data_IF_629609122373
#
_entry.id   IF_629609122373
#
_cell.length_a   1.000
_cell.length_b   1.000
_cell.length_c   1.000
_cell.angle_alpha   90.00
_cell.angle_beta   90.00
_cell.angle_gamma   90.00
#
_symmetry.space_group_name_H-M   'P 1'
#
loop_
_entity.id
_entity.type
_entity.pdbx_description
1 polymer ?
#
# COMPACT_ATOMS: atom_id res chain seq x y z
N UNK A 1 18.54 7.64 14.14
CA UNK A 1 18.31 6.08 14.16
C UNK A 1 17.35 5.10 14.88
N UNK A 2 16.85 4.70 13.81
CA UNK A 2 15.65 4.08 14.79
C UNK A 2 16.11 2.89 14.56
N UNK A 3 16.18 2.36 16.42
CA UNK A 3 16.55 0.87 16.99
C UNK A 3 16.14 -0.17 17.06
N UNK A 4 14.40 0.14 16.45
CA UNK A 4 13.52 -0.95 16.20
C UNK A 4 13.10 -1.30 14.62
N UNK A 5 14.44 -1.38 13.77
CA UNK A 5 14.06 -1.99 12.48
C UNK A 5 13.10 -3.35 12.19
N UNK A 6 11.99 -3.38 11.87
CA UNK A 6 11.29 -4.52 11.80
C UNK A 6 11.50 -4.89 10.52
N UNK A 7 11.88 -4.98 9.46
CA UNK A 7 13.06 -5.59 8.61
C UNK A 7 11.88 -5.26 6.92
N UNK A 8 11.13 -4.20 7.14
CA UNK A 8 10.69 -3.54 6.40
C UNK A 8 10.87 -2.29 5.77
N UNK A 9 11.30 -1.81 4.78
CA UNK A 9 11.50 -0.28 4.31
C UNK A 9 10.29 -0.10 3.38
N UNK A 10 9.61 1.12 3.19
CA UNK A 10 9.26 1.10 2.95
C UNK A 10 9.39 2.66 1.83
N UNK A 11 9.32 2.39 0.34
CA UNK A 11 9.80 3.94 -0.49
C UNK A 11 8.58 4.17 -1.31
N UNK A 12 8.69 5.89 -1.99
CA UNK A 12 7.54 5.68 -2.83
C UNK A 12 8.57 7.01 -4.20
N UNK A 13 8.42 7.13 -5.65
CA UNK A 13 8.45 7.94 -6.16
C UNK A 13 8.65 9.23 -5.62
N UNK A 14 7.51 9.53 -4.50
CA UNK A 14 6.75 10.83 -4.31
C UNK A 14 7.82 11.42 -3.44
N UNK A 15 7.35 12.34 -2.37
CA UNK A 15 8.21 13.36 -1.76
C UNK A 15 8.62 12.72 0.23
N UNK A 16 7.68 11.44 -0.40
CA UNK A 16 7.90 10.88 1.11
C UNK A 16 6.21 9.99 1.76
N UNK A 17 5.99 9.84 3.09
CA UNK A 17 4.38 9.34 3.03
C UNK A 17 4.24 10.48 4.42
N UNK A 18 2.62 10.38 4.35
CA UNK A 18 1.77 10.45 5.58
C UNK A 18 1.68 9.71 6.10
N UNK A 19 1.76 9.84 8.16
CA UNK A 19 0.56 8.97 8.87
C UNK A 19 -0.19 10.04 9.52
N UNK A 20 -1.43 9.79 9.38
CA UNK A 20 -3.05 10.43 10.31
C UNK A 20 -3.97 9.55 10.29
N UNK A 21 -5.16 10.67 10.66
CA UNK A 21 -5.94 9.73 11.22
C UNK A 21 -7.03 10.57 9.93
N UNK A 22 -8.08 10.08 9.12
CA UNK A 22 -8.89 9.97 8.15
C UNK A 22 -9.25 12.05 8.21
N UNK A 23 -9.17 12.22 9.40
CA UNK A 23 -9.21 14.25 9.85
C UNK A 23 -7.89 14.75 9.84
N UNK A 24 -6.81 14.00 9.86
CA UNK A 24 -5.69 14.83 9.80
C UNK A 24 -5.10 14.54 8.48
N UNK A 25 -5.72 14.06 7.67
CA UNK A 25 -5.22 14.13 6.25
C UNK A 25 -5.84 14.99 5.50
N UNK A 26 -7.68 14.98 6.25
CA UNK A 26 -8.30 16.62 5.83
C UNK A 26 -7.68 18.01 6.24
N UNK A 27 -6.63 17.83 7.35
CA UNK A 27 -5.97 18.88 7.79
C UNK A 27 -4.59 19.11 7.22
N UNK A 28 -4.11 18.32 6.73
CA UNK A 28 -2.95 17.92 6.23
C UNK A 28 -2.48 18.73 4.74
N UNK A 29 -4.06 18.29 4.00
CA UNK A 29 -3.94 18.20 2.51
C UNK A 29 -5.23 19.39 2.40
N UNK A 30 -5.73 19.75 3.72
CA UNK A 30 -6.69 21.45 3.33
C UNK A 30 -7.46 20.59 2.32
N UNK A 31 -8.27 19.19 2.61
CA UNK A 31 -9.69 19.24 1.98
C UNK A 31 -10.52 18.42 3.01
N UNK A 32 -11.47 18.47 3.37
CA UNK A 32 -12.43 18.59 4.58
C UNK A 32 -13.36 16.84 4.01
N UNK A 33 -13.31 16.82 3.01
CA UNK A 33 -13.90 15.85 2.31
C UNK A 33 -13.06 14.27 2.48
N UNK A 34 -12.02 14.36 3.10
CA UNK A 34 -11.30 13.13 3.26
C UNK A 34 -11.36 12.62 4.46
N UNK A 35 -11.72 13.53 5.32
CA UNK A 35 -12.38 13.56 6.49
C UNK A 35 -13.27 12.17 6.79
N UNK A 36 -14.20 12.20 5.79
CA UNK A 36 -15.31 11.45 5.51
C UNK A 36 -15.06 10.12 4.56
N UNK A 37 -14.27 10.42 3.88
CA UNK A 37 -14.11 9.33 2.39
C UNK A 37 -13.16 8.18 2.75
N UNK A 38 -12.37 8.31 4.26
CA UNK A 38 -11.46 7.23 4.43
C UNK A 38 -12.30 6.45 5.82
N UNK A 39 -11.97 5.23 6.46
CA UNK A 39 -12.05 5.03 7.32
C UNK A 39 -10.84 4.24 7.69
N UNK A 40 -10.38 4.10 8.90
CA UNK A 40 -9.19 3.22 9.49
C UNK A 40 -9.42 2.06 9.75
N UNK A 41 -9.03 0.98 10.12
CA UNK A 41 -9.03 -0.07 10.22
C UNK A 41 -8.59 -0.05 11.55
N UNK A 42 -7.42 0.09 11.82
CA UNK A 42 -6.86 0.16 13.03
C UNK A 42 -7.08 1.48 14.23
N UNK A 43 -7.14 1.39 15.15
CA UNK A 43 -7.09 2.94 15.87
C UNK A 43 -6.12 4.00 15.15
N UNK A 44 -6.53 5.17 14.58
CA UNK A 44 -6.13 6.28 13.86
C UNK A 44 -4.90 6.79 13.66
N UNK A 45 -4.51 5.69 12.49
CA UNK A 45 -3.55 5.58 11.83
C UNK A 45 -3.81 5.52 10.27
N UNK A 46 -4.46 5.66 8.95
CA UNK A 46 -4.08 5.93 7.76
C UNK A 46 -2.64 6.25 7.01
N UNK A 47 -2.03 5.56 5.78
CA UNK A 47 -0.92 6.07 5.35
C UNK A 47 -0.95 5.63 3.69
N UNK A 48 -0.10 6.79 3.50
CA UNK A 48 -0.23 7.27 2.11
C UNK A 48 0.82 8.08 1.05
N UNK A 49 1.76 7.98 0.46
CA UNK A 49 2.26 8.02 0.10
C UNK A 49 2.00 9.56 -0.70
N UNK A 50 2.90 10.77 -0.68
CA UNK A 50 2.32 12.10 -0.77
C UNK A 50 3.20 12.26 -2.29
N UNK A 51 2.35 12.88 -3.01
CA UNK A 51 2.67 13.32 -4.88
C UNK A 51 3.16 11.58 -5.39
N UNK A 52 2.61 11.03 -5.23
CA UNK A 52 2.33 9.69 -5.80
C UNK A 52 1.50 8.48 -5.52
N UNK A 53 1.43 7.62 -6.14
CA UNK A 53 0.32 6.42 -5.71
C UNK A 53 1.05 4.88 -5.86
N UNK A 54 2.51 5.36 -5.82
CA UNK A 54 2.97 3.66 -5.29
C UNK A 54 3.96 3.74 -4.41
N UNK A 55 3.54 2.48 -4.06
CA UNK A 55 4.61 2.50 -2.52
C UNK A 55 5.50 1.35 -2.64
N UNK A 56 6.71 1.51 -2.61
CA UNK A 56 7.61 -0.01 -2.74
C UNK A 56 7.95 -0.37 -1.41
N UNK A 57 7.94 -2.04 -1.05
CA UNK A 57 8.52 -2.29 0.33
C UNK A 57 9.34 -3.26 -0.18
N UNK A 58 10.73 -3.24 0.51
CA UNK A 58 11.88 -4.30 0.41
C UNK A 58 12.02 -4.66 2.00
N UNK A 59 12.77 -5.67 1.94
CA UNK A 59 12.97 -6.79 3.24
C UNK A 59 14.14 -6.78 3.71
N UNK A 60 14.08 -6.69 5.12
CA UNK A 60 15.82 -6.32 5.02
C UNK A 60 15.71 -7.46 6.97
N UNK A 61 17.10 -8.00 7.14
CA UNK A 61 17.21 -8.98 8.36
C UNK A 61 16.41 -7.38 9.12
N UNK A 62 15.99 -7.81 10.17
CA UNK A 62 15.57 -7.07 11.56
C UNK A 62 16.34 -7.23 12.44
N UNK A 63 16.64 -6.00 12.88
CA UNK A 63 17.56 -5.46 14.04
C UNK A 63 19.39 -5.88 13.93
N UNK A 64 19.55 -5.67 12.43
CA UNK A 64 20.82 -5.84 12.22
C UNK A 64 20.89 -4.17 11.38
N UNK A 65 22.16 -3.91 11.85
CA UNK A 65 22.74 -2.25 11.61
C UNK A 65 22.64 -2.29 9.86
N UNK A 66 23.41 -2.90 9.44
CA UNK A 66 23.35 -3.40 7.97
C UNK A 66 21.90 -3.47 7.12
N UNK A 67 21.23 -3.08 6.30
CA UNK A 67 20.29 -3.06 5.34
C UNK A 67 20.51 -4.88 4.72
N UNK A 68 20.89 -5.64 5.38
CA UNK A 68 21.12 -7.02 4.86
C UNK A 68 19.62 -7.45 4.39
N UNK A 69 19.72 -7.70 3.07
CA UNK A 69 18.98 -8.19 2.49
C UNK A 69 17.86 -9.38 2.68
N UNK A 70 17.06 -9.51 3.11
CA UNK A 70 15.62 -10.59 3.27
C UNK A 70 14.51 -11.01 2.40
N UNK A 71 14.22 -12.25 3.23
CA UNK A 71 13.05 -12.97 1.87
C UNK A 71 12.11 -12.67 3.02
N UNK A 72 10.71 -12.57 2.69
CA UNK A 72 9.57 -13.40 3.56
C UNK A 72 8.59 -14.43 2.41
N UNK A 73 7.92 -14.86 3.65
CA UNK A 73 7.14 -15.79 2.91
C UNK A 73 5.56 -15.14 2.73
N UNK A 74 4.86 -14.24 2.84
CA UNK A 74 4.22 -13.10 2.26
C UNK A 74 3.93 -11.91 2.96
N UNK A 75 3.21 -10.93 2.04
CA UNK A 75 2.57 -9.65 2.69
C UNK A 75 1.30 -9.57 2.51
N UNK A 76 0.94 -8.45 3.14
CA UNK A 76 -0.76 -7.59 2.89
C UNK A 76 -0.75 -6.48 3.54
N UNK A 77 -1.87 -5.87 3.38
CA UNK A 77 -2.65 -4.62 3.59
C UNK A 77 -3.58 -4.70 3.66
N UNK A 78 -4.06 -3.36 4.53
CA UNK A 78 -5.71 -2.68 4.42
C UNK A 78 -5.43 -1.93 3.67
N UNK A 79 -6.68 -1.55 3.19
CA UNK A 79 -6.93 -0.39 1.90
C UNK A 79 -8.55 0.16 2.42
N UNK A 80 -8.26 1.50 2.14
CA UNK A 80 -9.34 2.24 2.57
C UNK A 80 -10.37 3.22 1.21
N UNK A 81 -11.14 2.73 1.18
CA UNK A 81 -12.53 3.50 -0.19
C UNK A 81 -10.99 2.85 -1.49
N UNK A 82 -11.22 1.64 -2.05
CA UNK A 82 -11.32 1.01 -3.05
C UNK A 82 -12.39 0.68 -4.12
N UNK A 83 -12.97 1.60 -4.60
CA UNK A 83 -14.45 2.13 -4.94
C UNK A 83 -14.43 0.66 -6.30
N UNK A 84 -13.66 0.51 -6.94
CA UNK A 84 -13.91 0.21 -8.13
C UNK A 84 -12.27 -0.73 -8.67
N UNK A 85 -12.46 -2.18 -9.46
CA UNK A 85 -11.51 -3.05 -9.60
C UNK A 85 -11.09 -2.58 -10.82
N UNK A 86 -11.22 -1.32 -11.31
CA UNK A 86 -11.11 -1.28 -12.65
C UNK A 86 -10.06 0.49 -12.46
N UNK A 87 -10.01 1.11 -11.36
CA UNK A 87 -9.60 2.44 -11.11
C UNK A 87 -10.07 3.03 -11.22
N UNK A 88 -11.86 3.22 -11.55
CA UNK A 88 -12.63 4.22 -11.64
C UNK A 88 -13.32 4.45 -10.70
N UNK A 89 -13.27 6.42 -10.08
CA UNK A 89 -14.31 6.55 -9.01
C UNK A 89 -15.76 5.92 -8.70
N UNK A 90 -16.21 6.45 -7.75
CA UNK A 90 -17.47 6.16 -7.48
C UNK A 90 -18.73 6.29 -8.99
N UNK A 91 -18.24 7.54 -9.63
CA UNK A 91 -19.09 8.29 -10.46
C UNK A 91 -18.77 7.82 -11.99
N UNK A 92 -17.44 7.02 -12.56
CA UNK A 92 -17.41 6.37 -14.04
C UNK A 92 -17.80 5.25 -14.11
N UNK A 93 -17.96 4.90 -15.15
CA UNK A 93 -18.50 3.17 -15.86
C UNK A 93 -17.49 2.84 -16.60
N UNK A 94 -16.09 3.59 -16.97
CA UNK A 94 -15.57 3.35 -18.15
C UNK A 94 -13.82 2.84 -17.10
N UNK A 95 -14.12 1.35 -16.94
CA UNK A 95 -12.71 1.49 -15.93
C UNK A 95 -11.67 1.00 -16.97
N UNK A 96 -10.28 0.97 -16.57
CA UNK A 96 -8.93 0.87 -17.18
C UNK A 96 -8.39 -0.55 -16.10
N UNK A 97 -8.40 -1.62 -16.37
CA UNK A 97 -7.95 -3.00 -15.30
C UNK A 97 -6.28 -2.36 -15.31
N UNK A 98 -5.17 -1.19 -16.36
CA UNK A 98 -3.86 -0.53 -15.56
C UNK A 98 -4.43 0.41 -15.06
N UNK A 99 -4.97 0.44 -14.34
CA UNK A 99 -5.47 2.08 -13.42
C UNK A 99 -6.09 1.72 -12.59
N UNK A 100 -6.24 -0.09 -11.96
CA UNK A 100 -6.90 -0.07 -10.44
C UNK A 100 -5.63 0.12 -9.80
N UNK A 101 -5.97 -0.43 -8.50
CA UNK A 101 -5.15 -0.54 -7.22
C UNK A 101 -4.88 -1.98 -7.18
N UNK A 102 -3.22 -2.10 -7.42
CA UNK A 102 -2.80 -3.15 -7.06
C UNK A 102 -1.59 -3.47 -6.78
N UNK A 103 -1.30 -4.95 -6.65
CA UNK A 103 -0.45 -5.22 -5.84
C UNK A 103 0.75 -6.39 -6.23
N UNK A 104 1.99 -5.94 -6.30
CA UNK A 104 2.32 -7.48 -7.16
C UNK A 104 4.12 -7.84 -5.81
N UNK A 105 4.14 -8.72 -6.22
CA UNK A 105 5.37 -9.66 -5.61
C UNK A 105 6.10 -10.03 -6.58
N UNK A 106 7.79 -9.57 -5.94
CA UNK A 106 8.87 -10.04 -6.77
C UNK A 106 9.91 -10.41 -5.71
N UNK A 107 10.77 -11.78 -6.46
CA UNK A 107 11.75 -12.17 -5.72
C UNK A 107 12.62 -11.24 -5.48
N UNK A 108 14.05 -11.81 -5.26
CA UNK A 108 15.42 -11.33 -5.11
C UNK A 108 16.01 -10.83 -6.50
N UNK A 109 15.80 -11.59 -7.73
CA UNK A 109 15.72 -11.04 -8.78
C UNK A 109 15.02 -10.44 -9.78
N UNK A 110 13.90 -9.83 -8.87
CA UNK A 110 12.95 -9.06 -9.84
C UNK A 110 12.37 -9.68 -10.04
N UNK A 111 12.06 -11.14 -10.79
CA UNK A 111 10.97 -11.89 -11.27
C UNK A 111 9.90 -11.99 -10.35
N UNK A 112 9.30 -11.23 -11.21
CA UNK A 112 7.16 -11.10 -11.00
C UNK A 112 6.94 -12.66 -9.95
N UNK A 113 6.77 -13.02 -8.92
CA UNK A 113 5.69 -14.53 -8.14
C UNK A 113 4.49 -14.44 -8.42
N UNK A 114 3.94 -13.06 -7.95
CA UNK A 114 2.28 -13.01 -8.53
C UNK A 114 2.02 -11.38 -8.43
N UNK A 115 0.96 -11.15 -8.94
CA UNK A 115 0.37 -9.70 -9.03
C UNK A 115 -1.07 -9.75 -9.42
N UNK A 116 -1.89 -9.23 -8.23
CA UNK A 116 -2.98 -9.05 -8.52
C UNK A 116 -3.77 -7.18 -8.13
N UNK A 117 -4.97 -7.05 -8.52
CA UNK A 117 -5.54 -6.26 -8.35
C UNK A 117 -6.55 -6.09 -6.92
N UNK A 118 -6.28 -5.12 -6.02
CA UNK A 118 -7.19 -4.99 -4.17
C UNK A 118 -8.28 -5.66 -4.99
N UNK A 119 -9.41 -6.08 -4.17
CA UNK A 119 -10.55 -5.98 -4.03
C UNK A 119 -11.67 -4.82 -3.79
N UNK A 120 -12.21 -4.69 -4.91
CA UNK A 120 -12.88 -3.37 -4.50
C UNK A 120 -14.28 -3.56 -3.45
N UNK A 121 -14.26 -3.08 -2.60
CA UNK A 121 -15.60 -2.66 -1.68
C UNK A 121 -15.90 -0.81 -2.04
N UNK A 122 -17.82 -1.32 -2.67
CA UNK A 122 -17.64 -0.07 -3.47
C UNK A 122 -18.22 0.64 -2.15
N UNK A 123 -18.36 1.83 -1.97
CA UNK A 123 -18.97 2.94 -0.89
C UNK A 123 -18.03 3.39 -0.55
N UNK A 124 -18.84 4.71 0.48
CA UNK A 124 -17.54 5.56 1.35
C UNK A 124 -17.00 4.85 2.42
N UNK A 125 -15.91 5.38 2.74
CA UNK A 125 -15.62 4.81 4.07
C UNK A 125 -14.93 2.99 4.33
N UNK A 126 -15.26 2.65 2.95
CA UNK A 126 -14.97 0.97 3.10
C UNK A 126 -13.87 0.40 3.15
N UNK A 127 -13.53 -0.88 3.83
CA UNK A 127 -12.20 -1.70 3.58
C UNK A 127 -12.20 -2.53 2.77
N UNK A 128 -10.57 -2.59 2.58
CA UNK A 128 -10.66 -3.98 1.36
C UNK A 128 -9.04 -4.42 2.24
N UNK A 129 -8.96 -6.41 2.27
CA UNK A 129 -7.95 -6.61 2.58
C UNK A 129 -7.29 -7.36 1.31
N UNK A 130 -6.25 -7.08 0.90
CA UNK A 130 -5.42 -8.22 0.13
C UNK A 130 -4.15 -8.28 0.63
N UNK A 131 -3.72 -9.97 0.22
CA UNK A 131 -2.19 -10.58 1.09
C UNK A 131 -2.24 -11.89 0.34
N UNK A 132 -1.04 -12.14 0.08
CA UNK A 132 -0.20 -13.07 -0.18
C UNK A 132 0.55 -14.38 0.50
N UNK A 133 0.62 -15.53 0.87
CA UNK A 133 1.47 -16.05 1.58
C UNK A 133 1.69 -17.05 0.61
N UNK A 134 3.28 -17.73 0.50
CA UNK A 134 4.28 -18.38 -0.39
C UNK A 134 4.32 -19.22 0.72
N UNK A 135 4.64 -20.78 -0.12
CA UNK A 135 4.96 -21.77 0.61
C UNK A 135 6.52 -21.57 1.26
N UNK A 136 7.51 -20.80 0.73
CA UNK A 136 8.91 -20.38 1.14
C UNK A 136 8.98 -18.79 0.99
N UNK A 137 9.82 -18.38 1.90
CA UNK A 137 10.55 -17.24 1.95
C UNK A 137 10.93 -16.68 1.03
N UNK A 138 10.19 -16.35 -0.61
CA UNK A 138 10.56 -15.98 -1.92
C UNK A 138 10.61 -14.49 -2.31
N UNK A 139 9.56 -13.36 -1.42
CA UNK A 139 9.18 -12.38 -1.56
C UNK A 139 10.34 -11.69 -0.74
N UNK A 140 10.88 -10.27 -1.79
CA UNK A 140 12.31 -9.60 -1.85
C UNK A 140 11.76 -8.48 -1.97
N UNK A 141 10.46 -7.90 -2.42
CA UNK A 141 10.25 -6.86 -2.83
C UNK A 141 8.32 -6.40 -2.98
N UNK A 142 7.90 -5.84 -2.60
CA UNK A 142 6.47 -5.25 -3.16
C UNK A 142 6.08 -4.50 -3.33
N UNK A 143 5.42 -4.08 -4.55
CA UNK A 143 4.95 -2.68 -4.94
C UNK A 143 3.63 -3.14 -5.22
N UNK A 144 3.06 -1.87 -4.41
CA UNK A 144 1.65 -1.38 -3.99
C UNK A 144 1.58 -0.18 -5.13
N UNK A 145 0.19 0.00 -5.63
CA UNK A 145 -0.29 0.87 -6.48
C UNK A 145 -1.73 1.65 -5.64
N UNK A 146 -1.89 2.42 -5.77
CA UNK A 146 -3.42 2.91 -4.83
C UNK A 146 -3.80 4.23 -5.22
N UNK A 147 -4.99 3.13 -6.05
CA UNK A 147 -5.69 4.32 -6.88
C UNK A 147 -4.92 5.09 -7.95
N UNK A 148 -5.43 6.46 -8.37
CA UNK A 148 -4.84 6.88 -9.64
C UNK A 148 -4.59 8.24 -9.33
N UNK A 149 -5.05 8.55 -8.48
CA UNK A 149 -4.14 10.06 -7.61
C UNK A 149 -3.77 9.95 -6.04
N UNK A 150 -2.66 10.47 -5.68
CA UNK A 150 -2.37 10.93 -4.47
C UNK A 150 -3.46 11.64 -3.51
N UNK A 151 -3.62 11.49 -2.31
CA UNK A 151 -4.66 12.61 -1.63
C UNK A 151 -4.06 13.91 -1.41
N UNK A 152 -2.86 13.80 -1.60
CA UNK A 152 -2.36 15.08 -1.87
C UNK A 152 -2.65 16.03 -3.46
N UNK A 153 -3.47 15.43 -4.16
CA UNK A 153 -3.72 16.44 -5.57
C UNK A 153 -5.53 16.48 -5.78
N UNK A 154 -5.84 16.45 -4.38
CA UNK A 154 -7.42 16.47 -4.03
C UNK A 154 -8.15 15.31 -4.49
N UNK A 155 -9.33 15.57 -4.25
CA UNK A 155 -10.73 14.70 -4.50
C UNK A 155 -11.40 14.86 -5.84
N UNK A 156 -11.58 14.11 -6.72
CA UNK A 156 -11.68 13.93 -7.95
C UNK A 156 -12.85 12.62 -8.04
N UNK A 157 -13.97 12.87 -8.04
CA UNK A 157 -14.97 11.70 -7.55
C UNK A 157 -15.14 10.84 -8.98
N UNK A 158 -14.58 11.30 -10.36
CA UNK A 158 -14.14 10.24 -11.07
C UNK A 158 -12.87 8.84 -11.36
N UNK A 159 -12.35 9.42 -10.10
CA UNK A 159 -10.78 8.79 -9.83
C UNK A 159 -10.83 8.67 -8.33
N UNK A 160 -10.80 7.07 -8.28
CA UNK A 160 -10.08 6.12 -7.16
C UNK A 160 -9.11 6.89 -6.80
N UNK A 161 -9.85 7.41 -5.21
CA UNK A 161 -8.44 7.38 -4.27
C UNK A 161 -8.46 6.83 -3.05
N UNK A 162 -7.23 6.03 -2.80
CA UNK A 162 -7.40 4.47 -2.08
C UNK A 162 -6.06 4.94 -0.87
N UNK A 163 -6.16 4.95 0.32
CA UNK A 163 -4.87 5.37 1.31
C UNK A 163 -5.01 3.66 2.11
N UNK A 164 -3.78 3.51 2.51
CA UNK A 164 -2.95 2.05 3.26
C UNK A 164 -3.65 2.47 4.53
N UNK A 165 -3.50 1.62 5.28
CA UNK A 165 -4.19 1.05 6.76
C UNK A 165 -2.42 -0.16 7.20
N UNK A 166 -3.09 -1.03 8.22
CA UNK A 166 -2.57 -2.00 8.65
C UNK A 166 -1.51 -2.56 7.35
N UNK A 167 -0.19 -2.82 7.94
CA UNK A 167 0.63 -3.99 7.17
C UNK A 167 1.27 -5.08 8.04
N UNK A 168 0.83 -6.87 7.02
CA UNK A 168 1.35 -7.83 7.50
C UNK A 168 2.36 -8.52 7.04
N UNK A 169 3.40 -9.00 7.69
CA UNK A 169 4.23 -9.86 6.67
C UNK A 169 4.88 -11.06 7.44
N UNK A 170 4.98 -12.06 6.89
CA UNK A 170 6.15 -12.89 7.26
C UNK A 170 7.68 -12.45 8.12
N UNK A 171 8.03 -12.76 8.98
CA UNK A 171 9.56 -12.52 9.59
C UNK A 171 10.37 -12.59 8.53
N UNK A 172 10.90 -11.34 8.48
CA UNK A 172 11.93 -11.85 7.17
C UNK A 172 13.43 -12.23 7.46
N UNK A 173 13.66 -13.19 6.81
CA UNK A 173 14.73 -14.13 6.87
C UNK A 173 16.17 -14.06 5.83
N UNK A 174 17.31 -14.56 6.02
CA UNK A 174 18.25 -14.68 5.01
C UNK A 174 17.63 -15.52 3.84
N UNK A 175 17.96 -15.00 2.51
CA UNK A 175 18.08 -16.01 1.20
C UNK A 175 18.49 -17.24 1.53
N UNK A 176 18.05 -18.28 1.06
CA UNK A 176 18.34 -19.66 0.80
C UNK A 176 18.95 -19.42 -0.52
N UNK A 177 20.37 -19.69 -0.22
CA UNK A 177 21.25 -20.19 -1.62
C UNK A 177 20.21 -21.15 -2.39
N UNK A 178 19.42 -21.23 -3.54
CA UNK A 178 19.31 -22.56 -4.22
C UNK A 178 20.48 -23.64 -4.75
#
# INVERSE_FOLDING_TARGET
MFLNNRGALMQTPGTGFVQATAAGLADIFVNPSLATTFQAFSPARLFAPIGSTVTDVTFFIPGVVSNTPATTSGFGAVFADVDSPDGGGRDTRQGNPARSSRIAYYDADWKLLYESAIPSSPGTATLSFFGVVFPEPSVAFVRIITGRKSPAEGTDPQVDLVVMDDFIYGEPQHQVPF
#
